data_IF_550674003556
#
_entry.id   IF_550674003556
#
_cell.length_a   1.000
_cell.length_b   1.000
_cell.length_c   1.000
_cell.angle_alpha   90.00
_cell.angle_beta   90.00
_cell.angle_gamma   90.00
#
_symmetry.space_group_name_H-M   'P 1'
#
loop_
_entity.id
_entity.type
_entity.pdbx_description
1 polymer ?
#
# COMPACT_ATOMS: atom_id res chain seq x y z
N UNK A 1 -0.10 -12.90 20.96
CA UNK A 1 -0.82 -11.70 20.08
C UNK A 1 -0.51 -12.04 18.88
N UNK A 2 -1.52 -11.73 17.55
CA UNK A 2 -1.19 -12.09 16.63
C UNK A 2 -1.50 -10.68 15.69
N UNK A 3 -1.67 -9.63 16.32
CA UNK A 3 -2.29 -8.41 15.74
C UNK A 3 -1.25 -7.72 16.54
N UNK A 4 -0.72 -6.34 15.79
CA UNK A 4 0.38 -5.31 16.45
C UNK A 4 -0.22 -4.15 15.33
N UNK A 5 -0.40 -2.84 16.17
CA UNK A 5 -0.65 -1.67 15.49
C UNK A 5 0.68 -1.21 15.23
N UNK A 6 1.07 -0.63 13.80
CA UNK A 6 1.78 0.38 13.43
C UNK A 6 1.37 1.65 13.41
N UNK A 7 2.68 2.79 13.64
CA UNK A 7 2.04 4.27 14.15
C UNK A 7 3.86 5.00 13.26
N UNK A 8 3.14 6.72 12.89
CA UNK A 8 4.48 6.84 12.01
C UNK A 8 3.92 7.36 11.01
N UNK A 9 4.47 8.78 10.49
CA UNK A 9 3.60 9.88 9.35
C UNK A 9 2.98 9.27 8.51
N UNK A 10 3.17 7.94 8.16
CA UNK A 10 2.63 7.57 6.68
C UNK A 10 0.95 7.14 7.54
N UNK A 11 0.70 6.86 8.92
CA UNK A 11 -0.73 6.19 9.79
C UNK A 11 -0.40 6.60 10.57
N UNK A 12 -0.85 8.15 10.41
CA UNK A 12 -1.05 8.82 12.05
C UNK A 12 -1.75 8.06 12.37
N UNK A 13 -3.49 7.91 12.69
CA UNK A 13 -4.02 7.20 13.05
C UNK A 13 -3.73 5.70 13.42
N UNK A 14 -2.77 5.20 12.77
CA UNK A 14 -2.23 3.72 13.04
C UNK A 14 -2.90 2.77 11.95
N UNK A 15 -1.89 1.92 11.58
CA UNK A 15 -2.17 0.72 10.80
C UNK A 15 -1.80 -0.33 11.40
N UNK A 16 -2.77 -1.50 10.85
CA UNK A 16 -3.47 -2.81 11.54
C UNK A 16 -1.91 -3.94 10.56
N UNK A 17 -1.01 -4.57 11.71
CA UNK A 17 -0.35 -5.90 10.82
C UNK A 17 -0.71 -6.86 11.78
N UNK A 18 -0.52 -8.27 10.88
CA UNK A 18 -0.72 -9.31 11.14
C UNK A 18 0.51 -10.20 11.58
N UNK A 19 0.97 -9.92 12.86
CA UNK A 19 2.19 -10.41 13.10
C UNK A 19 2.53 -11.36 13.09
N UNK A 20 1.67 -12.25 13.57
CA UNK A 20 1.93 -13.87 13.50
C UNK A 20 1.93 -14.21 12.04
N UNK A 21 1.68 -13.69 11.28
CA UNK A 21 2.52 -14.18 9.76
C UNK A 21 3.50 -13.92 9.04
N UNK A 22 4.30 -12.44 9.80
CA UNK A 22 5.45 -12.13 9.07
C UNK A 22 6.66 -12.70 9.56
N UNK A 23 7.62 -13.00 8.84
CA UNK A 23 8.92 -13.60 9.33
C UNK A 23 9.71 -12.98 10.23
N UNK A 24 10.24 -13.23 10.95
CA UNK A 24 10.74 -12.22 11.79
C UNK A 24 12.05 -11.35 11.47
N UNK A 25 12.77 -11.91 10.42
CA UNK A 25 13.44 -11.11 9.58
C UNK A 25 12.96 -9.73 8.47
N UNK A 26 11.44 -10.19 8.87
CA UNK A 26 10.32 -8.80 8.01
C UNK A 26 10.13 -8.05 9.09
N UNK A 27 10.70 -7.88 10.21
CA UNK A 27 9.59 -7.06 11.43
C UNK A 27 10.28 -5.93 10.85
N UNK A 28 11.35 -5.88 10.60
CA UNK A 28 12.11 -4.19 10.64
C UNK A 28 12.50 -4.67 8.66
N UNK A 29 11.67 -3.75 7.77
CA UNK A 29 12.09 -3.98 6.75
C UNK A 29 11.78 -2.41 5.99
N UNK A 30 13.31 -2.06 5.05
CA UNK A 30 13.15 -1.04 4.55
C UNK A 30 14.22 -0.56 3.14
N UNK A 31 13.40 0.01 2.40
CA UNK A 31 13.41 0.13 0.66
C UNK A 31 12.87 1.31 0.18
N UNK A 32 13.25 1.03 -0.63
CA UNK A 32 12.27 2.37 -2.06
C UNK A 32 10.71 1.80 -2.54
N UNK A 33 10.35 2.92 -2.08
CA UNK A 33 9.07 2.77 -2.30
C UNK A 33 8.14 2.51 -3.87
N UNK A 34 7.53 1.77 -4.07
CA UNK A 34 6.99 1.62 -5.18
C UNK A 34 6.15 1.46 -5.05
N UNK A 35 5.30 2.50 -6.05
CA UNK A 35 3.50 3.35 -5.84
C UNK A 35 2.77 2.65 -6.98
N UNK A 36 2.01 2.26 -6.66
CA UNK A 36 0.94 1.57 -7.47
C UNK A 36 -0.64 2.23 -7.41
N UNK A 37 -1.34 2.54 -8.29
CA UNK A 37 -2.45 3.36 -8.30
C UNK A 37 -3.84 2.09 -8.24
N UNK A 38 -3.39 1.03 -8.93
CA UNK A 38 -4.34 -0.33 -9.00
C UNK A 38 -3.69 -1.48 -8.80
N UNK A 39 -4.58 -2.56 -8.67
CA UNK A 39 -3.96 -4.38 -8.48
C UNK A 39 -3.28 -4.56 -9.53
N UNK A 40 -3.68 -3.99 -11.09
CA UNK A 40 -3.42 -4.37 -12.61
C UNK A 40 -2.26 -4.25 -12.51
N UNK A 41 -1.94 -2.53 -12.19
CA UNK A 41 -0.73 -2.26 -12.49
C UNK A 41 0.38 -2.80 -11.81
N UNK A 42 0.17 -3.13 -10.42
CA UNK A 42 1.12 -3.91 -9.70
C UNK A 42 1.21 -5.16 -10.31
N UNK A 43 0.37 -5.80 -10.61
CA UNK A 43 1.12 -7.32 -10.87
C UNK A 43 1.51 -7.47 -12.10
N UNK A 44 0.93 -5.93 -13.28
CA UNK A 44 1.91 -5.73 -14.28
C UNK A 44 3.24 -5.65 -14.33
N UNK A 45 4.04 -5.24 -13.12
CA UNK A 45 5.36 -4.59 -12.67
C UNK A 45 6.36 -6.11 -12.05
N UNK A 46 5.11 -6.85 -11.61
CA UNK A 46 5.51 -7.97 -10.92
C UNK A 46 5.82 -9.21 -11.87
N UNK A 47 4.73 -9.22 -12.84
CA UNK A 47 4.78 -10.03 -14.06
C UNK A 47 6.45 -9.29 -15.40
N UNK A 48 6.28 -7.99 -15.47
CA UNK A 48 7.32 -7.62 -15.78
C UNK A 48 9.22 -7.40 -15.45
N UNK A 49 9.05 -8.29 -14.16
CA UNK A 49 10.19 -7.79 -13.17
C UNK A 49 11.10 -7.01 -12.87
N UNK A 50 9.80 -5.86 -12.74
CA UNK A 50 9.97 -4.50 -12.79
C UNK A 50 10.62 -4.19 -11.13
N UNK A 51 10.53 -5.22 -9.98
CA UNK A 51 10.12 -5.13 -8.60
C UNK A 51 11.41 -5.79 -8.25
N UNK A 52 12.91 -5.10 -7.09
CA UNK A 52 13.52 -6.12 -6.86
C UNK A 52 13.26 -6.58 -5.53
N UNK A 53 13.78 -7.09 -5.10
CA UNK A 53 14.55 -7.58 -3.72
C UNK A 53 14.88 -6.65 -3.16
N UNK A 54 13.96 -6.18 -1.78
CA UNK A 54 14.08 -5.20 -1.38
C UNK A 54 13.46 -3.86 -1.22
N UNK A 55 12.19 -3.75 -2.32
CA UNK A 55 11.40 -3.09 -2.66
C UNK A 55 10.37 -2.65 -1.88
N UNK A 56 9.64 -1.45 -1.40
CA UNK A 56 8.37 -1.53 -0.54
C UNK A 56 7.38 -1.04 -1.88
N UNK A 57 6.89 -2.52 -1.94
CA UNK A 57 4.93 -2.21 -2.60
C UNK A 57 4.22 -1.44 -1.86
N UNK A 58 3.85 -0.23 -2.15
CA UNK A 58 3.15 0.58 -2.11
C UNK A 58 1.30 0.85 -2.91
N UNK A 59 0.56 0.28 -2.19
CA UNK A 59 -0.71 0.87 -3.03
C UNK A 59 -1.49 2.05 -2.56
N UNK A 60 -2.16 2.71 -3.32
CA UNK A 60 -2.75 3.73 -3.15
C UNK A 60 -3.76 4.04 -4.02
N UNK A 61 -4.75 3.83 -3.15
CA UNK A 61 -6.46 3.72 -3.71
C UNK A 61 -6.43 5.79 -4.09
N UNK A 62 -6.35 5.67 -5.33
CA UNK A 62 -6.64 6.97 -5.91
C UNK A 62 -8.19 7.21 -6.30
N UNK A 63 -9.13 7.59 -5.32
CA UNK A 63 -10.60 7.78 -5.66
C UNK A 63 -10.60 8.85 -6.90
N UNK A 64 -10.95 7.56 -7.98
CA UNK A 64 -11.54 8.65 -9.24
C UNK A 64 -12.22 9.93 -8.95
N UNK A 65 -11.42 11.18 -9.62
CA UNK A 65 -12.17 12.25 -9.80
C UNK A 65 -13.47 12.51 -10.18
N UNK A 66 -13.84 11.33 -11.29
CA UNK A 66 -15.32 11.27 -11.43
C UNK A 66 -16.22 11.04 -10.33
N UNK A 67 -16.30 10.61 -9.18
CA UNK A 67 -17.09 10.56 -8.25
C UNK A 67 -17.33 12.01 -7.95
N UNK A 68 -16.58 13.16 -8.03
CA UNK A 68 -16.60 14.22 -7.49
C UNK A 68 -17.70 14.84 -8.42
N UNK A 69 -16.92 14.72 -9.72
CA UNK A 69 -17.46 15.60 -10.70
C UNK A 69 -19.44 14.99 -10.84
N UNK A 70 -19.54 14.44 -10.77
CA UNK A 70 -21.46 13.73 -10.96
C UNK A 70 -22.22 14.16 -9.32
N UNK A 71 -21.22 14.83 -8.52
CA UNK A 71 -21.85 15.16 -7.50
C UNK A 71 -22.32 16.76 -7.60
N UNK A 72 -21.26 17.20 -8.33
CA UNK A 72 -21.46 18.77 -8.42
C UNK A 72 -22.77 18.95 -9.64
N UNK A 73 -23.05 18.25 -10.38
CA UNK A 73 -23.41 18.67 -11.43
C UNK A 73 -25.24 17.81 -11.32
N UNK A 74 -25.25 17.46 -10.18
CA UNK A 74 -27.04 17.16 -9.37
C UNK A 74 -27.38 18.61 -8.87
N UNK A 75 -26.55 19.18 -8.40
CA UNK A 75 -27.06 20.33 -7.55
C UNK A 75 -27.61 21.83 -7.84
#
# INVERSE_FOLDING_TARGET
>A
GGIAILRGNLAPEGAVVKRAAVLPQMLVHEGPAKVFNSEEEANAAIFDKKINAGDVIVMQSKLSSTFLDNSLNTA
#
